data_IF_896345911532
#
_entry.id   IF_896345911532
#
_cell.length_a   1.000
_cell.length_b   1.000
_cell.length_c   1.000
_cell.angle_alpha   90.00
_cell.angle_beta   90.00
_cell.angle_gamma   90.00
#
_symmetry.space_group_name_H-M   'P 1'
#
loop_
_entity.id
_entity.type
_entity.pdbx_description
1 polymer ?
#
# COMPACT_ATOMS: atom_id res chain seq x y z
N UNK A 1 -43.32 35.74 36.93
CA UNK A 1 -42.43 34.16 37.04
C UNK A 1 -42.59 33.69 35.16
N UNK A 2 -40.98 34.00 34.34
CA UNK A 2 -40.64 33.65 32.79
C UNK A 2 -39.37 33.41 33.19
N UNK A 3 -39.25 32.21 32.72
CA UNK A 3 -38.22 31.86 32.59
C UNK A 3 -36.98 31.89 31.74
N UNK A 4 -35.54 32.19 32.18
CA UNK A 4 -34.31 32.12 31.30
C UNK A 4 -33.96 30.46 30.50
N UNK A 5 -34.49 30.85 29.57
CA UNK A 5 -33.61 29.92 29.06
C UNK A 5 -32.08 29.76 28.84
N UNK A 6 -31.10 29.01 29.30
CA UNK A 6 -30.02 29.16 28.91
C UNK A 6 -29.91 28.48 27.87
N UNK A 7 -29.23 29.04 26.91
CA UNK A 7 -28.99 28.44 25.40
C UNK A 7 -27.68 27.84 25.67
N UNK A 8 -27.88 26.30 25.73
CA UNK A 8 -26.31 25.35 25.43
C UNK A 8 -25.82 25.61 24.03
N UNK A 9 -24.93 26.16 23.79
CA UNK A 9 -24.21 26.01 22.55
C UNK A 9 -23.35 25.02 22.44
N UNK A 10 -24.16 24.22 21.67
CA UNK A 10 -23.00 22.93 21.26
C UNK A 10 -22.21 23.41 20.22
N UNK A 11 -20.87 23.28 20.05
CA UNK A 11 -19.17 23.84 19.87
C UNK A 11 -19.17 22.04 18.63
N UNK A 12 -19.63 21.94 17.71
CA UNK A 12 -19.45 20.63 17.17
C UNK A 12 -17.84 21.49 16.53
N UNK A 13 -16.84 20.43 17.38
CA UNK A 13 -15.46 20.49 16.75
C UNK A 13 -15.66 19.40 15.73
N UNK A 14 -15.37 20.21 14.43
CA UNK A 14 -15.08 19.87 13.14
C UNK A 14 -13.97 19.38 13.24
N UNK A 15 -13.53 17.63 13.53
CA UNK A 15 -12.41 17.05 13.44
C UNK A 15 -12.17 17.75 11.50
N UNK A 16 -10.75 18.20 11.49
CA UNK A 16 -10.15 17.74 10.03
C UNK A 16 -10.21 16.06 9.93
N UNK A 17 -10.84 15.84 9.13
CA UNK A 17 -10.44 14.46 7.80
C UNK A 17 -9.22 14.80 7.37
N UNK A 18 -8.52 14.37 7.84
CA UNK A 18 -7.03 14.30 7.71
C UNK A 18 -7.29 13.26 6.55
N UNK A 19 -7.56 13.63 4.85
CA UNK A 19 -6.98 12.74 3.65
C UNK A 19 -5.40 12.95 3.35
N UNK A 20 -4.53 11.72 4.08
CA UNK A 20 -3.38 11.80 3.74
C UNK A 20 -3.39 11.73 2.41
N UNK A 21 -2.30 12.21 1.77
CA UNK A 21 -2.37 12.40 0.01
C UNK A 21 -1.16 11.30 0.06
N UNK A 22 -1.95 10.93 -1.08
CA UNK A 22 -0.52 9.88 -1.75
C UNK A 22 0.79 10.53 -1.55
N UNK A 23 2.00 9.76 -1.82
CA UNK A 23 3.74 10.39 -1.59
C UNK A 23 3.89 10.61 -2.81
N UNK A 24 3.98 12.01 -3.18
CA UNK A 24 4.91 12.39 -4.43
C UNK A 24 6.58 12.15 -4.25
N UNK A 25 6.68 11.85 -5.40
CA UNK A 25 8.08 10.86 -5.27
C UNK A 25 8.81 11.36 -6.98
N UNK A 26 10.08 12.01 -6.54
CA UNK A 26 11.21 12.53 -7.65
C UNK A 26 11.28 11.16 -9.00
N UNK A 27 11.68 11.34 -9.82
CA UNK A 27 11.83 10.86 -11.37
C UNK A 27 12.38 9.71 -10.94
N UNK A 28 13.63 10.50 -9.80
CA UNK A 28 14.71 8.91 -9.60
C UNK A 28 14.90 9.61 -7.56
N UNK A 29 15.27 8.61 -7.24
CA UNK A 29 15.87 8.49 -5.52
C UNK A 29 16.06 7.10 -4.97
N UNK A 30 16.19 7.21 -3.81
CA UNK A 30 16.21 5.51 -3.26
C UNK A 30 14.79 4.90 -2.76
N UNK A 31 14.35 3.75 -2.64
CA UNK A 31 13.64 3.07 -1.95
C UNK A 31 14.14 1.19 -1.28
N UNK A 32 13.78 0.93 -0.49
CA UNK A 32 13.83 -0.70 0.02
C UNK A 32 13.02 -1.15 -1.60
N UNK A 33 14.01 -2.76 -1.85
CA UNK A 33 12.83 -3.61 -2.35
C UNK A 33 13.36 -4.57 -1.48
N UNK A 34 12.05 -5.51 -1.48
CA UNK A 34 11.59 -7.14 -1.59
C UNK A 34 11.18 -7.48 -2.43
N UNK A 35 10.93 -8.93 -2.08
CA UNK A 35 10.21 -10.06 -3.26
C UNK A 35 8.89 -10.83 -2.72
N UNK A 36 8.47 -10.68 -3.76
CA UNK A 36 6.99 -12.02 -3.16
C UNK A 36 6.58 -12.87 -4.08
N UNK A 37 5.88 -13.88 -4.54
CA UNK A 37 5.53 -15.12 -5.35
C UNK A 37 4.71 -14.52 -6.06
N UNK A 38 4.77 -14.03 -7.05
CA UNK A 38 3.27 -14.07 -8.22
C UNK A 38 3.15 -15.01 -9.23
N UNK A 39 1.72 -15.54 -9.08
CA UNK A 39 1.72 -16.68 -10.07
C UNK A 39 1.52 -16.12 -11.33
N UNK A 40 2.47 -16.69 -13.00
CA UNK A 40 1.93 -16.73 -13.79
C UNK A 40 0.80 -16.25 -14.24
N UNK A 41 0.47 -15.57 -15.24
CA UNK A 41 -0.95 -15.39 -15.65
C UNK A 41 -1.60 -14.62 -14.95
N UNK A 42 -1.76 -13.73 -13.49
CA UNK A 42 -2.11 -13.78 -12.49
C UNK A 42 -2.61 -12.13 -12.83
N UNK A 43 -3.99 -11.86 -12.63
CA UNK A 43 -4.23 -10.00 -12.98
C UNK A 43 -3.79 -9.27 -11.54
N UNK A 44 -3.04 -8.79 -11.07
CA UNK A 44 -2.65 -8.08 -9.89
C UNK A 44 -3.44 -6.55 -10.18
N UNK A 45 -3.41 -5.63 -8.60
CA UNK A 45 -4.00 -4.63 -8.81
C UNK A 45 -4.30 -3.42 -9.93
N UNK A 46 -3.50 -3.27 -10.85
CA UNK A 46 -3.68 -2.55 -12.11
C UNK A 46 -4.27 -3.02 -12.99
N UNK A 47 -4.88 -4.27 -12.68
CA UNK A 47 -5.68 -4.71 -14.11
C UNK A 47 -4.86 -5.09 -15.35
N UNK A 48 -3.25 -4.99 -15.19
CA UNK A 48 -2.68 -5.49 -16.29
C UNK A 48 -3.05 -6.86 -17.14
N UNK A 49 -2.72 -6.92 -18.34
CA UNK A 49 -3.04 -8.10 -18.90
C UNK A 49 -1.79 -9.66 -18.15
N UNK A 50 -2.92 -10.37 -18.19
CA UNK A 50 -1.88 -11.64 -17.81
C UNK A 50 -0.40 -11.81 -18.17
N UNK A 51 -0.27 -11.46 -19.33
CA UNK A 51 0.92 -11.93 -20.03
C UNK A 51 1.94 -10.68 -19.90
N UNK A 52 1.98 -9.96 -18.96
CA UNK A 52 2.82 -8.73 -17.95
C UNK A 52 3.24 -9.52 -17.14
N UNK A 53 3.32 -11.07 -16.36
CA UNK A 53 3.92 -11.41 -15.64
C UNK A 53 5.22 -12.26 -15.91
N UNK A 54 4.58 -12.61 -17.00
CA UNK A 54 6.54 -13.55 -17.94
C UNK A 54 7.31 -12.66 -17.72
N UNK A 55 7.35 -11.17 -17.57
CA UNK A 55 7.95 -10.03 -17.80
C UNK A 55 8.65 -9.60 -15.98
N UNK A 56 9.72 -8.51 -15.90
CA UNK A 56 9.90 -8.42 -14.58
C UNK A 56 8.75 -7.52 -14.12
N UNK A 57 8.35 -7.69 -13.37
CA UNK A 57 7.14 -6.74 -12.38
C UNK A 57 7.29 -6.66 -10.99
N UNK A 58 6.77 -5.58 -10.37
CA UNK A 58 6.76 -5.14 -9.31
C UNK A 58 5.51 -4.55 -8.46
N UNK A 59 5.05 -5.00 -7.48
CA UNK A 59 3.86 -4.21 -6.62
C UNK A 59 4.94 -2.65 -5.94
N UNK A 60 4.55 -1.41 -5.70
CA UNK A 60 4.86 -0.46 -5.34
C UNK A 60 3.95 0.02 -4.17
N UNK A 61 4.70 0.07 -3.18
CA UNK A 61 4.21 0.42 -1.87
C UNK A 61 3.02 1.55 -1.88
N UNK A 62 1.79 0.93 -1.42
CA UNK A 62 0.76 1.99 -1.57
C UNK A 62 0.29 3.28 -1.86
N UNK A 63 0.89 3.77 -0.87
CA UNK A 63 1.07 5.42 -0.64
C UNK A 63 1.79 6.25 -2.22
N UNK A 64 2.96 5.38 -2.40
CA UNK A 64 3.36 5.53 -3.71
C UNK A 64 2.93 5.03 -5.10
N UNK A 65 2.09 3.85 -4.75
CA UNK A 65 0.81 3.53 -5.53
C UNK A 65 -0.16 4.65 -5.60
N UNK A 66 -0.31 4.70 -4.74
CA UNK A 66 -1.55 6.09 -5.19
C UNK A 66 -3.35 5.34 -4.69
N UNK A 67 -2.97 4.69 -4.45
CA UNK A 67 -4.62 4.11 -4.27
C UNK A 67 -4.11 2.87 -3.44
N UNK A 68 -5.61 2.35 -2.73
CA UNK A 68 -5.72 1.80 -1.28
C UNK A 68 -6.45 0.41 -2.32
N UNK A 69 -6.60 0.56 -2.99
CA UNK A 69 -7.47 -0.81 -4.06
C UNK A 69 -7.61 -0.25 -5.37
N UNK A 70 -7.08 -1.63 -6.15
CA UNK A 70 -7.97 -1.49 -7.73
C UNK A 70 -6.30 -0.63 -8.24
N UNK A 71 -6.65 0.30 -9.60
CA UNK A 71 -5.96 0.72 -9.46
C UNK A 71 -5.43 2.07 -9.29
N UNK A 72 -4.20 2.60 -9.52
CA UNK A 72 -3.59 4.02 -8.84
C UNK A 72 -2.60 4.76 -9.63
N UNK A 73 -2.10 5.81 -10.02
CA UNK A 73 -1.22 6.93 -10.54
C UNK A 73 -0.03 6.10 -10.81
N UNK A 74 0.51 5.23 -9.92
CA UNK A 74 1.72 4.35 -10.23
C UNK A 74 1.22 2.97 -11.02
N UNK A 75 0.47 2.72 -11.12
CA UNK A 75 -0.06 1.94 -12.43
C UNK A 75 0.62 1.82 -14.25
N UNK A 76 1.42 0.74 -14.04
CA UNK A 76 2.34 1.00 -15.65
C UNK A 76 3.54 1.76 -15.93
N UNK A 77 3.29 2.46 -14.92
CA UNK A 77 5.12 2.78 -14.61
C UNK A 77 6.13 2.21 -14.89
N UNK A 78 7.42 2.43 -15.50
CA UNK A 78 8.35 1.49 -15.80
C UNK A 78 9.96 1.91 -14.69
N UNK A 79 10.16 1.31 -13.70
CA UNK A 79 11.55 1.91 -13.18
C UNK A 79 12.69 0.62 -13.25
N UNK A 80 13.90 1.42 -13.53
CA UNK A 80 14.96 1.27 -13.45
C UNK A 80 15.51 0.29 -11.49
N UNK A 81 15.63 -0.07 -11.31
CA UNK A 81 16.06 -0.34 -10.03
C UNK A 81 17.39 -0.93 -9.96
N UNK A 82 18.33 -0.15 -9.24
CA UNK A 82 19.44 -0.96 -8.98
C UNK A 82 20.13 -1.21 -7.68
N UNK A 83 20.30 -2.40 -7.42
CA UNK A 83 21.07 -3.22 -6.01
C UNK A 83 22.05 -2.20 -5.34
N UNK A 84 22.34 -1.41 -4.13
CA UNK A 84 23.31 -0.80 -3.41
C UNK A 84 23.73 -1.90 -2.96
N UNK A 85 23.23 -2.30 -1.32
CA UNK A 85 23.52 -3.07 -0.23
C UNK A 85 22.29 -3.72 0.21
N UNK A 86 22.87 -4.90 1.16
CA UNK A 86 21.54 -5.31 2.10
C UNK A 86 20.92 -4.10 3.05
N UNK A 87 19.75 -4.55 4.15
CA UNK A 87 19.80 -3.76 4.76
C UNK A 87 19.54 -4.55 6.09
N UNK A 88 18.71 -5.70 6.29
CA UNK A 88 19.08 -7.10 7.11
C UNK A 88 19.98 -7.00 7.56
N UNK A 89 21.23 -8.03 6.71
CA UNK A 89 22.34 -8.69 7.02
C UNK A 89 23.32 -7.96 7.81
N UNK A 90 23.62 -8.47 8.76
CA UNK A 90 24.78 -8.01 9.61
C UNK A 90 26.11 -8.80 9.30
N UNK A 91 27.13 -8.40 9.11
CA UNK A 91 27.41 -7.18 8.22
C UNK A 91 26.91 -6.49 6.62
N UNK A 92 26.38 -5.22 6.84
CA UNK A 92 25.76 -5.35 4.91
C UNK A 92 26.77 -6.23 3.79
N UNK A 93 26.22 -6.42 3.06
CA UNK A 93 26.27 -6.99 2.07
C UNK A 93 26.61 -5.90 0.82
N UNK A 94 27.34 -6.03 -0.08
CA UNK A 94 27.66 -4.77 -0.79
C UNK A 94 27.94 -6.09 -2.07
N UNK A 95 26.90 -5.66 -3.40
CA UNK A 95 27.73 -6.53 -4.63
C UNK A 95 28.81 -5.89 -4.98
N UNK A 96 29.62 -7.47 -5.74
CA UNK A 96 30.97 -6.57 -6.28
C UNK A 96 31.04 -6.13 -7.72
N UNK A 97 29.35 -6.55 -8.32
CA UNK A 97 28.97 -6.05 -9.12
C UNK A 97 27.44 -5.31 -9.77
N UNK A 98 27.38 -4.18 -9.64
CA UNK A 98 25.74 -3.69 -9.84
C UNK A 98 24.75 -4.44 -11.02
N UNK A 99 24.14 -4.79 -9.90
CA UNK A 99 22.73 -5.38 -10.97
C UNK A 99 22.01 -4.81 -10.61
N UNK A 100 21.12 -4.71 -11.97
CA UNK A 100 19.68 -3.63 -12.12
C UNK A 100 18.91 -4.29 -13.35
N UNK A 101 18.00 -3.80 -12.81
CA UNK A 101 16.46 -4.21 -13.75
C UNK A 101 15.25 -3.25 -13.79
N UNK A 102 14.70 -3.38 -14.82
CA UNK A 102 13.75 -2.52 -15.30
C UNK A 102 12.55 -3.03 -14.86
N UNK A 103 11.49 -2.91 -14.02
CA UNK A 103 10.38 -3.26 -14.14
C UNK A 103 9.03 -2.41 -14.24
N UNK A 104 8.22 -3.16 -14.62
CA UNK A 104 6.59 -2.10 -14.48
C UNK A 104 5.88 -2.42 -13.11
N UNK A 105 5.36 -1.54 -12.93
CA UNK A 105 4.56 -2.00 -11.52
C UNK A 105 3.07 -1.67 -11.83
N UNK A 106 2.71 -3.50 -11.98
CA UNK A 106 1.53 -3.62 -12.49
C UNK A 106 0.52 -4.25 -10.60
N UNK A 107 0.93 -4.03 -9.57
CA UNK A 107 0.53 -4.19 -8.30
C UNK A 107 1.00 -3.70 -7.20
N UNK A 108 -0.19 -3.63 -6.63
CA UNK A 108 0.06 -2.66 -4.83
C UNK A 108 0.39 -3.73 -3.88
N UNK A 109 1.32 -3.14 -3.16
CA UNK A 109 2.17 -3.42 -2.01
C UNK A 109 1.55 -2.78 -1.25
N UNK A 110 0.09 -3.22 -0.07
CA UNK A 110 -0.85 -2.39 0.68
C UNK A 110 -0.17 -2.14 2.17
N UNK A 111 -0.57 -0.92 2.36
CA UNK A 111 0.04 -0.58 3.67
C UNK A 111 0.07 -1.04 4.97
N UNK A 112 1.19 -1.49 5.43
CA UNK A 112 1.00 -2.28 6.83
C UNK A 112 1.51 -1.58 7.73
N UNK A 113 1.56 -1.84 9.02
CA UNK A 113 1.97 -0.87 10.09
C UNK A 113 3.65 -1.26 10.54
N UNK A 114 3.93 -2.38 10.44
CA UNK A 114 5.68 -2.31 10.47
C UNK A 114 6.65 -3.10 9.46
N UNK A 115 5.68 -2.84 7.81
CA UNK A 115 6.58 -3.75 6.69
C UNK A 115 6.98 -2.77 6.05
N UNK A 116 7.49 -3.48 5.02
CA UNK A 116 8.45 -2.64 3.75
C UNK A 116 7.74 -1.56 3.25
N UNK A 117 6.43 -2.13 3.21
CA UNK A 117 5.23 -0.88 2.73
C UNK A 117 4.62 0.27 3.64
N UNK A 118 5.13 0.05 4.80
CA UNK A 118 4.57 0.88 5.59
C UNK A 118 4.75 2.51 5.75
N UNK A 119 5.46 2.94 4.61
CA UNK A 119 5.79 4.46 4.42
C UNK A 119 4.54 5.15 4.54
N UNK A 120 4.29 6.42 4.92
CA UNK A 120 3.54 7.70 4.61
C UNK A 120 3.97 8.84 4.51
N UNK A 121 3.11 9.41 4.18
CA UNK A 121 3.81 11.36 4.02
C UNK A 121 4.80 11.56 4.81
N UNK A 122 4.22 11.18 6.21
CA UNK A 122 5.08 11.88 7.78
C UNK A 122 5.77 10.86 8.07
N UNK A 123 5.87 9.56 7.68
CA UNK A 123 6.64 8.50 8.24
C UNK A 123 6.87 7.00 6.90
N UNK A 124 8.91 7.60 6.98
CA UNK A 124 9.01 6.31 6.30
C UNK A 124 9.34 5.27 6.46
N UNK A 125 9.31 3.98 5.88
CA UNK A 125 9.64 2.59 6.45
C UNK A 125 10.79 1.93 7.51
N UNK A 126 10.50 0.92 7.80
CA UNK A 126 11.82 0.93 8.89
C UNK A 126 13.44 1.03 8.51
N UNK A 127 13.40 1.09 7.33
CA UNK A 127 15.03 1.60 6.65
C UNK A 127 15.12 3.17 6.42
N UNK A 128 13.86 4.05 6.65
CA UNK A 128 14.22 5.42 6.08
C UNK A 128 13.78 5.97 5.09
N UNK A 129 13.24 4.95 3.81
CA UNK A 129 12.80 5.31 2.64
C UNK A 129 11.37 5.33 2.59
N UNK A 130 10.45 5.85 1.84
CA UNK A 130 9.19 6.53 1.53
C UNK A 130 8.89 5.13 0.57
N UNK A 131 9.86 4.80 -0.44
CA UNK A 131 9.21 3.89 -1.60
C UNK A 131 9.70 2.37 -1.08
N UNK A 132 8.67 1.63 -1.12
CA UNK A 132 9.27 0.23 -1.63
C UNK A 132 8.46 -0.80 -2.95
N UNK A 133 9.76 -1.44 -3.83
CA UNK A 133 9.36 -2.15 -4.50
C UNK A 133 9.23 -3.52 -4.14
N UNK A 134 8.23 -4.48 -4.63
CA UNK A 134 8.11 -5.76 -3.90
C UNK A 134 7.98 -6.31 -5.09
N UNK A 135 9.47 -6.92 -5.64
CA UNK A 135 10.02 -7.55 -7.21
C UNK A 135 8.85 -9.00 -7.01
N UNK A 136 8.25 -8.86 -8.27
CA UNK A 136 7.49 -10.70 -8.25
C UNK A 136 9.00 -11.45 -8.92
N UNK A 137 9.03 -12.02 -7.64
CA UNK A 137 10.63 -12.70 -7.67
C UNK A 137 10.39 -14.38 -6.62
N UNK A 138 10.49 -15.51 -6.69
CA UNK A 138 11.22 -16.04 -8.16
C UNK A 138 10.15 -15.79 -9.07
N UNK A 139 10.98 -15.39 -10.38
CA UNK A 139 10.02 -15.54 -11.90
C UNK A 139 10.97 -15.96 -12.99
N UNK A 140 10.69 -16.55 -14.23
CA UNK A 140 11.43 -17.02 -15.04
C UNK A 140 12.31 -15.65 -15.91
N UNK A 141 11.47 -14.68 -15.23
CA UNK A 141 11.60 -13.14 -16.45
C UNK A 141 13.13 -12.44 -15.41
N UNK A 142 13.38 -12.77 -14.49
CA UNK A 142 14.59 -12.53 -13.72
C UNK A 142 15.00 -13.79 -13.04
N UNK A 143 16.82 -13.45 -13.72
CA UNK A 143 17.47 -14.47 -13.61
C UNK A 143 17.79 -14.79 -12.19
N UNK A 144 17.73 -16.28 -11.57
CA UNK A 144 17.97 -16.65 -10.30
C UNK A 144 19.24 -16.00 -9.53
N UNK A 145 20.03 -15.57 -10.39
CA UNK A 145 21.60 -14.21 -9.73
C UNK A 145 21.31 -13.42 -9.22
N UNK A 146 20.46 -12.60 -9.47
CA UNK A 146 19.29 -11.39 -9.71
C UNK A 146 20.41 -10.60 -8.01
N UNK A 147 19.54 -11.55 -7.14
CA UNK A 147 20.36 -11.52 -5.69
C UNK A 147 21.15 -11.92 -5.75
N UNK A 148 22.40 -11.51 -5.53
CA UNK A 148 24.07 -12.15 -5.17
C UNK A 148 23.85 -11.94 -3.76
N UNK A 149 24.39 -13.11 -3.53
CA UNK A 149 24.75 -13.33 -1.93
C UNK A 149 26.36 -13.95 -1.72
N UNK A 150 26.60 -14.28 -0.32
CA UNK A 150 27.79 -14.72 -0.02
C UNK A 150 27.40 -16.40 1.27
N UNK A 151 26.85 -17.24 0.93
CA UNK A 151 26.39 -17.92 2.21
C UNK A 151 27.15 -18.50 2.80
N UNK A 152 28.94 -18.66 2.09
CA UNK A 152 29.78 -19.18 2.76
C UNK A 152 30.08 -18.17 4.28
N UNK A 153 29.77 -16.88 4.18
CA UNK A 153 30.19 -15.20 5.44
C UNK A 153 28.71 -15.44 5.94
N UNK A 154 27.85 -15.48 5.44
CA UNK A 154 26.58 -15.23 6.21
C UNK A 154 25.27 -16.24 6.82
N UNK A 155 25.73 -17.50 6.10
CA UNK A 155 24.94 -18.59 6.72
C UNK A 155 23.31 -19.21 5.47
N UNK A 156 23.20 -18.14 4.69
CA UNK A 156 21.72 -18.22 4.05
C UNK A 156 22.33 -17.47 2.83
N UNK A 157 21.25 -17.43 1.66
CA UNK A 157 21.34 -16.76 0.44
C UNK A 157 20.01 -15.91 -0.06
N UNK A 158 19.35 -15.63 0.85
CA UNK A 158 18.33 -14.67 0.69
C UNK A 158 18.69 -13.72 1.85
N UNK A 159 18.89 -12.66 1.10
CA UNK A 159 18.97 -11.45 2.17
C UNK A 159 17.59 -10.99 2.61
N UNK A 160 16.44 -11.25 1.80
CA UNK A 160 14.90 -10.68 2.08
C UNK A 160 14.94 -9.08 1.52
N UNK A 161 15.72 -7.89 1.95
CA UNK A 161 15.73 -6.76 1.53
C UNK A 161 16.66 -5.93 1.16
N UNK A 162 16.54 -4.96 0.45
CA UNK A 162 17.67 -4.58 -0.29
C UNK A 162 17.26 -2.75 -0.15
N UNK A 163 18.28 -2.25 -0.29
CA UNK A 163 18.68 -0.98 -0.61
C UNK A 163 18.72 -0.70 -1.73
N UNK A 164 18.27 0.06 -2.58
CA UNK A 164 18.37 -0.31 -3.81
C UNK A 164 17.94 1.66 -4.23
N UNK A 165 18.78 1.85 -5.55
CA UNK A 165 18.40 2.95 -5.87
C UNK A 165 17.06 3.09 -6.88
N UNK A 166 16.55 4.11 -7.47
CA UNK A 166 15.36 4.13 -8.38
C UNK A 166 15.62 5.00 -9.70
N UNK A 167 15.34 4.39 -10.85
CA UNK A 167 14.82 5.93 -11.87
C UNK A 167 13.66 5.39 -12.64
N UNK A 168 12.40 6.35 -12.59
CA UNK A 168 11.40 6.53 -14.05
C UNK A 168 11.92 6.00 -14.92
N UNK A 169 11.74 5.51 -16.08
CA UNK A 169 11.97 5.31 -17.06
C UNK A 169 10.95 4.96 -18.17
N UNK A 170 11.49 5.43 -19.19
CA UNK A 170 10.28 4.98 -20.65
C UNK A 170 10.22 3.52 -20.42
N UNK A 171 9.06 2.94 -20.96
CA UNK A 171 8.59 1.60 -20.56
C UNK A 171 9.11 1.14 -22.09
N UNK A 172 9.96 1.69 -22.57
CA UNK A 172 10.31 1.33 -24.08
C UNK A 172 11.70 -0.08 -23.70
N UNK A 173 12.08 0.26 -22.30
CA UNK A 173 13.04 -0.18 -21.15
C UNK A 173 12.92 -1.48 -20.94
N UNK A 174 11.51 -2.00 -20.81
CA UNK A 174 10.93 -2.51 -19.75
C UNK A 174 10.68 -3.59 -21.02
N UNK A 175 11.37 -5.36 -20.68
CA UNK A 175 11.68 -6.82 -21.68
C UNK A 175 10.68 -6.66 -22.16
N UNK A 176 9.26 -6.54 -21.86
CA UNK A 176 7.78 -6.77 -21.90
C UNK A 176 7.14 -6.11 -23.38
N UNK A 177 8.07 -4.85 -23.11
CA UNK A 177 7.52 -3.68 -24.54
C UNK A 177 7.10 -4.51 -25.71
N UNK A 178 8.17 -5.11 -26.35
CA UNK A 178 7.83 -5.86 -27.09
C UNK A 178 6.67 -6.86 -27.76
N UNK A 179 6.25 -6.74 -26.83
CA UNK A 179 5.32 -7.90 -26.50
C UNK A 179 3.56 -7.39 -26.12
N UNK A 180 2.87 -6.80 -27.61
CA UNK A 180 1.34 -6.55 -27.22
C UNK A 180 0.64 -7.18 -26.50
N UNK A 181 0.96 -8.45 -26.45
CA UNK A 181 -0.51 -9.30 -25.59
C UNK A 181 0.33 -9.05 -23.88
N UNK A 182 1.28 -8.10 -23.63
CA UNK A 182 1.89 -8.34 -22.36
C UNK A 182 1.33 -6.55 -21.77
N UNK A 183 1.13 -5.75 -22.83
CA UNK A 183 0.89 -4.55 -22.62
C UNK A 183 -0.74 -4.17 -22.71
N UNK A 184 -1.05 -3.35 -21.39
CA UNK A 184 -2.42 -3.01 -21.73
C UNK A 184 -3.21 -3.17 -20.55
N UNK A 185 -4.73 -3.03 -19.93
CA UNK A 185 -5.63 -3.36 -19.03
C UNK A 185 -6.61 -4.99 -19.60
N UNK A 186 -6.85 -5.58 -19.04
CA UNK A 186 -7.60 -7.26 -19.52
C UNK A 186 -8.93 -6.94 -20.29
N UNK A 187 -9.38 -7.01 -20.74
CA UNK A 187 -10.30 -6.82 -21.55
C UNK A 187 -11.74 -6.81 -21.35
N UNK A 188 -12.20 -8.17 -20.10
CA UNK A 188 -12.67 -8.98 -19.47
C UNK A 188 -13.09 -8.21 -18.15
N UNK A 189 -12.52 -7.10 -17.42
CA UNK A 189 -12.89 -6.25 -16.50
C UNK A 189 -13.47 -5.06 -16.65
N UNK A 190 -14.32 -4.40 -16.49
CA UNK A 190 -14.31 -2.76 -16.76
C UNK A 190 -13.80 -2.21 -16.52
N UNK A 191 -13.64 -0.82 -17.30
CA UNK A 191 -12.64 0.41 -17.28
C UNK A 191 -13.10 0.84 -16.00
N UNK A 192 -13.77 0.81 -15.45
CA UNK A 192 -13.80 1.06 -13.78
C UNK A 192 -12.92 0.21 -12.76
N UNK A 193 -12.66 -0.71 -13.20
CA UNK A 193 -12.21 -1.70 -12.38
C UNK A 193 -10.55 -2.06 -12.66
N UNK A 194 -10.00 -1.53 -13.79
CA UNK A 194 -8.57 -1.60 -14.25
C UNK A 194 -8.02 -0.75 -14.49
N UNK A 195 -6.84 -0.13 -14.63
CA UNK A 195 -6.01 0.91 -16.15
C UNK A 195 -4.50 -0.04 -15.61
N UNK A 196 -4.21 0.27 -16.69
CA UNK A 196 -3.03 -0.34 -16.58
C UNK A 196 -2.25 0.10 -18.19
N UNK A 197 -1.99 1.52 -18.18
CA UNK A 197 -1.13 2.10 -19.60
C UNK A 197 0.18 1.83 -20.03
N UNK A 198 0.36 1.49 -21.45
CA UNK A 198 1.60 0.74 -21.74
C UNK A 198 3.09 1.44 -21.47
N UNK A 199 3.26 2.57 -21.67
CA UNK A 199 4.08 3.66 -21.31
C UNK A 199 3.56 5.13 -20.42
N UNK A 200 3.08 5.31 -19.71
CA UNK A 200 2.83 6.53 -18.96
C UNK A 200 3.73 7.28 -18.53
N UNK A 201 4.00 8.66 -18.66
CA UNK A 201 5.40 10.16 -19.02
C UNK A 201 4.79 10.55 -17.71
N UNK A 202 3.32 10.28 -16.90
CA UNK A 202 3.53 10.98 -15.47
C UNK A 202 2.77 11.84 -16.09
N UNK A 203 1.84 12.17 -17.08
CA UNK A 203 1.07 13.33 -17.60
C UNK A 203 -0.33 12.80 -17.14
N UNK A 204 -1.27 13.50 -16.65
CA UNK A 204 -2.72 13.20 -16.19
C UNK A 204 -3.42 12.54 -17.18
N UNK A 205 -2.82 12.86 -18.75
CA UNK A 205 -3.71 11.82 -20.08
C UNK A 205 -3.45 10.78 -19.91
N UNK A 206 -2.38 10.10 -19.45
CA UNK A 206 -1.59 8.80 -19.89
C UNK A 206 -1.01 7.91 -18.25
N UNK A 207 -1.39 8.98 -17.33
CA UNK A 207 -1.91 8.12 -15.91
C UNK A 207 -3.04 7.71 -15.33
N UNK A 208 -2.77 6.62 -15.12
CA UNK A 208 -4.14 6.11 -13.77
C UNK A 208 -4.47 7.12 -13.24
N UNK A 209 -5.98 7.30 -13.11
CA UNK A 209 -6.27 8.30 -11.42
C UNK A 209 -6.39 7.33 -10.40
N UNK A 210 -6.38 7.99 -9.01
CA UNK A 210 -6.79 6.80 -8.08
C UNK A 210 -8.04 6.38 -8.05
N UNK A 211 -7.81 5.28 -7.80
CA UNK A 211 -9.38 4.50 -7.80
C UNK A 211 -9.81 4.88 -6.64
N UNK A 212 -9.29 4.95 -5.44
CA UNK A 212 -9.55 5.08 -4.39
C UNK A 212 -10.24 6.77 -3.79
N UNK A 213 -9.78 7.28 -4.57
CA UNK A 213 -10.22 8.70 -4.34
C UNK A 213 -11.28 8.94 -5.46
N UNK A 214 -11.58 8.61 -6.36
CA UNK A 214 -12.65 8.38 -7.66
C UNK A 214 -13.79 7.69 -6.84
N UNK A 215 -13.82 6.73 -5.34
CA UNK A 215 -14.26 5.71 -4.83
C UNK A 215 -15.02 6.38 -3.42
N UNK A 216 -14.17 7.19 -3.18
CA UNK A 216 -14.18 7.86 -1.41
C UNK A 216 -13.53 6.91 -0.34
N UNK A 217 -12.78 5.93 -0.86
CA UNK A 217 -11.97 4.89 -0.49
C UNK A 217 -11.12 5.45 0.72
N UNK A 218 -10.67 5.16 1.85
CA UNK A 218 -9.79 5.62 2.54
C UNK A 218 -8.23 4.73 2.43
N UNK A 219 -7.48 5.59 2.56
CA UNK A 219 -5.96 4.98 2.45
C UNK A 219 -5.51 3.85 3.09
N UNK A 220 -6.06 3.72 4.63
CA UNK A 220 -6.17 2.86 5.45
C UNK A 220 -7.57 2.10 5.45
N UNK A 221 -7.78 1.09 5.06
CA UNK A 221 -8.81 0.23 5.19
C UNK A 221 -8.55 -0.16 6.82
N UNK A 222 -9.76 0.74 7.83
CA UNK A 222 -10.04 0.72 8.94
C UNK A 222 -10.88 -0.57 8.92
N UNK A 223 -10.18 -2.05 8.89
CA UNK A 223 -10.71 -2.92 9.77
C UNK A 223 -11.09 -2.28 11.00
N UNK A 224 -12.56 -2.00 10.92
CA UNK A 224 -12.45 -1.44 12.09
C UNK A 224 -12.07 -2.20 13.76
N UNK A 225 -11.10 -1.66 14.66
CA UNK A 225 -10.87 -2.45 15.56
C UNK A 225 -12.14 -2.02 16.63
N UNK A 226 -12.95 -1.80 16.10
CA UNK A 226 -14.44 -1.98 17.26
C UNK A 226 -14.80 -3.61 17.76
N UNK A 227 -14.16 -4.33 17.18
CA UNK A 227 -14.51 -5.60 17.73
C UNK A 227 -13.80 -6.24 18.98
N UNK A 228 -12.48 -5.29 19.50
CA UNK A 228 -11.73 -5.50 20.43
C UNK A 228 -11.98 -5.05 21.74
N UNK A 229 -12.88 -4.11 22.04
CA UNK A 229 -13.89 -2.94 22.77
C UNK A 229 -14.70 -3.65 23.44
N UNK A 230 -15.68 -4.53 23.09
CA UNK A 230 -16.48 -5.44 23.09
C UNK A 230 -16.11 -6.55 24.14
N UNK A 231 -15.18 -7.48 23.93
CA UNK A 231 -14.62 -8.70 24.68
C UNK A 231 -13.94 -8.09 25.97
N UNK A 232 -13.39 -7.29 25.87
CA UNK A 232 -12.82 -6.72 27.68
C UNK A 232 -14.16 -7.30 28.87
N UNK A 233 -15.13 -6.81 28.62
CA UNK A 233 -16.08 -6.41 29.32
C UNK A 233 -16.97 -7.82 29.65
N UNK A 234 -16.62 -9.04 28.86
CA UNK A 234 -17.65 -10.43 29.42
C UNK A 234 -16.80 -11.68 30.27
N UNK A 235 -15.57 -10.92 30.45
CA UNK A 235 -14.68 -12.10 32.17
C UNK A 235 -15.91 -11.54 32.98
N UNK A 236 -16.63 -12.77 33.71
CA UNK A 236 -16.93 -12.45 34.65
C UNK A 236 -15.54 -12.93 35.80
N UNK A 237 -14.79 -11.79 36.69
CA UNK A 237 -14.11 -12.18 37.49
C UNK A 237 -14.95 -12.11 38.68
N UNK A 238 -14.78 -13.62 39.48
CA UNK A 238 -15.75 -13.94 40.84
C UNK A 238 -14.58 -13.57 41.71
N UNK A 239 -14.68 -12.86 42.26
CA UNK A 239 -13.87 -12.22 43.78
C UNK A 239 -14.53 -11.46 44.18
N UNK A 240 -15.42 -11.49 45.52
CA UNK A 240 -15.91 -10.34 46.49
C UNK A 240 -15.03 -9.45 47.27
N UNK A 241 -15.73 -8.13 47.10
CA UNK A 241 -15.90 -7.36 48.04
C UNK A 241 -16.93 -5.91 48.47
N UNK A 242 -17.16 -5.82 49.27
CA UNK A 242 -18.65 -5.34 49.68
C UNK A 242 -18.23 -3.45 49.26
N UNK A 243 -19.19 -3.12 48.36
CA UNK A 243 -19.54 -1.58 48.62
C UNK A 243 -20.29 -0.44 47.72
N UNK A 244 -21.81 0.13 47.83
CA UNK A 244 -22.81 0.59 46.79
C UNK A 244 -22.27 1.32 46.29
N UNK A 245 -22.68 0.98 44.74
CA UNK A 245 -22.51 1.91 43.57
C UNK A 245 -24.00 2.41 43.31
N UNK A 246 -24.03 4.01 43.61
CA UNK A 246 -25.59 4.69 42.43
C UNK A 246 -25.25 4.29 41.40
N UNK A 247 -26.28 3.69 40.73
CA UNK A 247 -26.71 3.93 39.44
C UNK A 247 -26.44 4.91 38.76
N UNK A 248 -25.49 4.96 37.71
CA UNK A 248 -25.75 5.76 36.66
C UNK A 248 -26.38 5.52 35.54
N UNK A 249 -27.19 6.48 35.09
CA UNK A 249 -27.65 6.75 33.84
C UNK A 249 -27.28 6.54 32.13
N UNK A 250 -27.04 5.71 31.86
CA UNK A 250 -26.42 5.98 30.47
C UNK A 250 -27.79 7.07 29.49
N UNK A 251 -27.00 7.84 29.13
CA UNK A 251 -27.64 9.34 28.54
C UNK A 251 -27.88 8.42 26.95
N UNK A 252 -28.94 8.70 26.80
CA UNK A 252 -29.77 8.00 25.26
C UNK A 252 -29.30 8.93 24.44
N UNK A 253 -28.03 9.89 24.17
CA UNK A 253 -27.70 10.62 23.06
C UNK A 253 -27.00 9.55 22.40
N UNK A 254 -26.15 8.68 22.44
CA UNK A 254 -25.07 7.66 21.61
C UNK A 254 -26.03 6.84 20.98
N UNK A 255 -27.50 6.69 21.08
CA UNK A 255 -28.24 5.82 20.19
C UNK A 255 -28.89 6.50 18.99
N UNK A 256 -29.24 7.72 19.24
CA UNK A 256 -29.61 8.49 18.06
C UNK A 256 -28.56 8.96 16.81
N UNK A 257 -27.64 8.92 16.94
CA UNK A 257 -26.49 9.06 15.65
C UNK A 257 -26.16 7.91 15.18
N UNK A 258 -26.85 6.89 15.71
CA UNK A 258 -26.91 5.06 15.05
C UNK A 258 -27.64 4.95 13.96
N UNK A 259 -28.89 5.97 14.39
CA UNK A 259 -29.93 5.55 13.84
C UNK A 259 -30.33 6.94 12.61
N UNK A 260 -29.74 7.74 12.63
CA UNK A 260 -29.67 8.39 11.91
C UNK A 260 -28.74 8.54 10.26
N UNK A 261 -27.23 7.63 10.75
CA UNK A 261 -26.63 6.88 9.57
C UNK A 261 -27.23 5.85 8.90
N UNK A 262 -28.02 4.92 9.49
CA UNK A 262 -28.89 3.61 8.80
C UNK A 262 -29.88 4.65 7.93
N UNK A 263 -30.40 5.52 8.23
CA UNK A 263 -31.81 6.25 7.02
C UNK A 263 -30.92 7.20 6.03
N UNK A 264 -29.56 7.34 5.63
CA UNK A 264 -29.07 8.23 4.93
C UNK A 264 -27.90 7.43 3.98
N UNK A 265 -28.80 5.98 3.21
CA UNK A 265 -28.34 5.33 2.16
C UNK A 265 -29.86 4.51 1.87
N UNK A 266 -30.48 5.74 0.81
CA UNK A 266 -31.06 5.03 0.32
C UNK A 266 -31.04 6.06 -0.99
#
# INVERSE_FOLDING_TARGET
MSFSFLGLLVLLFSIPLETAAWINYNADGTATMTHYELPENYVASCGCTPSSTHYPTAALSQMAYGSSTAYGPGCGKCFNLTLLNTWTSTPPFYPSVTKHIVVKATDLCPLSGDGWCSATESKPNPSGKYLNFDLAYPSDAIPDNFFPSNASLYGYTDFGVWNVSYQTVSCENWAGWGNEAALGSVAYLGSESVCCPDNPTGGANDTCPSYSDNNGIPQVVFLLELGTFLMQFSRPDTTTSSSPQTAGVIPSILILVFIFLCCYTG
#
